data_IF_186777531635
#
_entry.id   IF_186777531635
#
_cell.length_a   1.000
_cell.length_b   1.000
_cell.length_c   1.000
_cell.angle_alpha   90.00
_cell.angle_beta   90.00
_cell.angle_gamma   90.00
#
_symmetry.space_group_name_H-M   'P 1'
#
loop_
_entity.id
_entity.type
_entity.pdbx_description
1 polymer ?
#
# COMPACT_ATOMS: atom_id res chain seq x y z
N UNK A 1 -8.98 21.14 -11.23
CA UNK A 1 -9.03 19.92 -10.15
C UNK A 1 -8.19 19.07 -11.01
N UNK A 2 -6.92 18.12 -10.77
CA UNK A 2 -6.83 17.09 -11.49
C UNK A 2 -7.48 16.20 -10.80
N UNK A 3 -8.16 15.41 -11.18
CA UNK A 3 -8.78 14.20 -10.73
C UNK A 3 -7.29 12.86 -10.46
N UNK A 4 -7.21 12.39 -9.54
CA UNK A 4 -6.52 11.37 -8.96
C UNK A 4 -7.44 10.18 -8.93
N UNK A 5 -6.54 8.93 -9.64
CA UNK A 5 -6.88 7.74 -9.74
C UNK A 5 -6.65 6.73 -8.71
N UNK A 6 -6.92 5.96 -7.78
CA UNK A 6 -6.27 5.14 -7.16
C UNK A 6 -7.32 3.58 -7.42
N UNK A 7 -6.72 2.46 -6.84
CA UNK A 7 -7.12 1.12 -6.65
C UNK A 7 -7.01 0.38 -5.15
N UNK A 8 -7.97 -0.11 -4.67
CA UNK A 8 -7.82 -0.92 -3.22
C UNK A 8 -7.81 -2.61 -3.55
N UNK A 9 -6.65 -3.21 -3.53
CA UNK A 9 -6.83 -4.63 -3.97
C UNK A 9 -6.98 -4.99 -2.51
N UNK A 10 -8.39 -5.96 -2.55
CA UNK A 10 -8.59 -6.70 -1.49
C UNK A 10 -9.01 -7.82 -1.57
N UNK A 11 -9.31 -9.05 -0.79
CA UNK A 11 -8.78 -10.41 -1.13
C UNK A 11 -8.69 -11.39 -0.04
N UNK A 12 -9.26 -12.56 0.08
CA UNK A 12 -8.56 -13.39 0.90
C UNK A 12 -6.78 -13.79 0.86
N UNK A 13 -6.24 -14.16 2.21
CA UNK A 13 -4.90 -14.87 1.79
C UNK A 13 -4.84 -15.47 0.61
N UNK A 14 -3.69 -15.68 0.38
CA UNK A 14 -3.24 -16.41 -0.95
C UNK A 14 -4.47 -16.12 -1.89
N UNK A 15 -4.92 -15.15 -2.55
CA UNK A 15 -6.36 -15.37 -3.88
C UNK A 15 -4.81 -13.99 -4.94
N UNK A 16 -3.84 -13.60 -4.33
CA UNK A 16 -2.72 -13.39 -5.45
C UNK A 16 -2.74 -11.55 -5.55
N UNK A 17 -3.28 -10.61 -4.31
CA UNK A 17 -3.14 -9.67 -4.56
C UNK A 17 -1.94 -8.63 -4.74
N UNK A 18 -0.73 -9.20 -3.76
CA UNK A 18 0.55 -8.47 -4.18
C UNK A 18 1.26 -8.87 -5.06
N UNK A 19 0.87 -10.28 -5.85
CA UNK A 19 1.46 -10.70 -7.39
C UNK A 19 0.39 -9.98 -8.24
N UNK A 20 -0.84 -9.44 -8.05
CA UNK A 20 -1.52 -8.44 -8.95
C UNK A 20 -0.94 -7.26 -8.94
N UNK A 21 -0.74 -6.62 -7.54
CA UNK A 21 0.18 -5.57 -7.46
C UNK A 21 1.64 -5.24 -8.31
N UNK A 22 2.37 -6.16 -8.16
CA UNK A 22 3.53 -6.14 -8.99
C UNK A 22 3.19 -6.00 -10.48
N UNK A 23 2.32 -6.98 -10.77
CA UNK A 23 2.03 -7.32 -12.15
C UNK A 23 1.42 -5.52 -12.89
N UNK A 24 0.72 -5.28 -12.06
CA UNK A 24 0.06 -3.73 -12.28
C UNK A 24 1.28 -2.99 -12.59
N UNK A 25 1.83 -2.87 -11.86
CA UNK A 25 3.41 -1.70 -11.97
C UNK A 25 4.09 -1.99 -13.24
N UNK A 26 4.39 -3.39 -13.29
CA UNK A 26 5.03 -3.71 -14.48
C UNK A 26 4.45 -3.34 -15.72
N UNK A 27 2.97 -3.46 -15.85
CA UNK A 27 2.26 -2.83 -16.86
C UNK A 27 2.70 -1.53 -16.88
N UNK A 28 2.41 -0.57 -16.07
CA UNK A 28 2.43 0.81 -16.30
C UNK A 28 4.22 1.22 -16.48
N UNK A 29 5.09 0.69 -15.83
CA UNK A 29 6.21 0.75 -16.75
C UNK A 29 6.30 0.65 -17.78
N UNK A 30 5.95 -0.31 -18.71
CA UNK A 30 6.12 -1.38 -19.42
C UNK A 30 5.15 -0.39 -20.93
N UNK A 31 3.90 -0.33 -20.60
CA UNK A 31 3.23 -0.24 -21.31
C UNK A 31 2.66 1.12 -21.76
N UNK A 32 2.38 2.05 -20.60
CA UNK A 32 2.20 3.29 -19.83
C UNK A 32 3.26 4.51 -20.04
N UNK A 33 4.42 4.45 -19.63
CA UNK A 33 4.58 5.20 -19.60
C UNK A 33 5.70 5.46 -20.71
N UNK A 34 5.65 4.54 -22.41
CA UNK A 34 5.68 5.08 -23.48
C UNK A 34 4.71 5.66 -24.00
N UNK A 35 3.67 5.55 -23.70
CA UNK A 35 2.34 6.12 -24.19
C UNK A 35 2.20 7.60 -23.93
N UNK A 36 1.75 7.50 -22.08
CA UNK A 36 1.27 8.37 -21.44
C UNK A 36 1.75 8.53 -20.24
N UNK A 37 2.87 8.97 -19.81
CA UNK A 37 4.07 9.15 -18.49
C UNK A 37 3.42 9.59 -17.41
N UNK A 38 2.78 8.16 -17.36
CA UNK A 38 1.83 8.21 -15.59
C UNK A 38 2.12 7.66 -14.78
N UNK A 39 3.04 8.17 -13.55
CA UNK A 39 3.74 7.39 -13.14
C UNK A 39 2.74 6.15 -12.02
N UNK A 40 3.23 5.30 -11.74
CA UNK A 40 2.18 4.47 -10.12
C UNK A 40 3.50 4.23 -9.10
N UNK A 41 2.23 4.22 -8.04
CA UNK A 41 2.78 4.40 -6.59
C UNK A 41 2.27 2.88 -5.72
N UNK A 42 2.69 2.02 -5.61
CA UNK A 42 2.36 0.85 -4.56
C UNK A 42 2.88 1.81 -3.53
N UNK A 43 1.10 1.44 -2.64
CA UNK A 43 0.97 1.04 -1.09
C UNK A 43 0.96 0.33 -0.52
N UNK A 44 1.81 -0.39 0.83
CA UNK A 44 1.80 -1.40 1.15
C UNK A 44 0.66 -1.54 2.30
N UNK A 45 -0.64 -1.94 2.60
CA UNK A 45 -1.06 -1.60 4.00
C UNK A 45 -0.95 -3.19 4.75
N UNK A 46 -0.59 -4.29 4.25
CA UNK A 46 -0.23 -5.59 5.06
C UNK A 46 1.18 -5.63 5.71
N UNK A 47 0.91 -4.72 6.89
CA UNK A 47 1.96 -5.28 8.14
C UNK A 47 2.72 -6.28 8.04
N UNK A 48 2.62 -7.49 7.33
CA UNK A 48 2.66 -9.19 7.37
C UNK A 48 3.92 -9.72 6.21
N UNK A 49 3.53 -8.42 5.48
CA UNK A 49 4.29 -8.34 3.88
C UNK A 49 5.44 -7.66 3.74
N UNK A 50 6.87 -8.39 4.22
CA UNK A 50 7.91 -7.91 4.18
C UNK A 50 9.03 -8.00 2.95
N UNK A 51 8.27 -8.89 2.01
CA UNK A 51 9.25 -9.87 0.77
C UNK A 51 8.07 -9.41 0.27
N UNK A 52 8.59 -8.17 -0.94
CA UNK A 52 7.30 -7.76 -1.91
C UNK A 52 8.08 -7.91 -3.52
N UNK A 53 7.34 -8.52 -4.26
CA UNK A 53 8.21 -8.78 -5.61
C UNK A 53 7.87 -6.70 -6.44
N UNK A 54 7.72 -6.13 -5.74
CA UNK A 54 7.51 -4.62 -6.35
C UNK A 54 8.37 -3.24 -5.92
N UNK A 55 8.71 -2.30 -6.26
CA UNK A 55 8.77 -1.25 -5.76
C UNK A 55 7.77 -0.49 -4.68
N UNK A 56 7.79 -0.62 -3.48
CA UNK A 56 6.83 -0.17 -2.42
C UNK A 56 7.11 1.38 -2.32
N UNK A 57 6.23 2.57 -2.53
CA UNK A 57 6.42 3.49 -2.49
C UNK A 57 5.85 4.38 -0.48
N UNK A 58 5.04 3.86 -0.22
CA UNK A 58 4.82 3.63 1.53
C UNK A 58 4.66 2.59 1.97
N UNK A 59 5.44 2.43 2.70
CA UNK A 59 5.29 1.01 3.56
C UNK A 59 4.67 1.25 4.95
N UNK A 60 3.64 0.35 5.49
CA UNK A 60 2.82 0.27 6.72
C UNK A 60 4.09 -0.15 7.83
N UNK A 61 4.78 -1.11 7.37
CA UNK A 61 6.11 -1.60 8.04
C UNK A 61 6.99 -0.02 8.40
N UNK A 62 6.85 0.73 8.31
CA UNK A 62 7.85 1.66 8.40
C UNK A 62 7.21 2.57 9.39
N UNK A 63 6.20 2.66 9.81
CA UNK A 63 5.34 3.12 10.91
C UNK A 63 4.58 2.07 12.11
N UNK A 64 4.37 0.59 11.57
CA UNK A 64 4.71 -0.52 12.67
C UNK A 64 4.95 -1.35 12.05
N UNK A 65 5.49 -2.48 12.65
CA UNK A 65 5.33 -4.17 12.51
C UNK A 65 4.18 -5.32 13.16
N UNK A 66 3.92 -6.24 12.57
CA UNK A 66 3.33 -7.20 13.18
C UNK A 66 3.98 -7.90 14.70
N UNK A 67 5.63 -7.28 14.29
CA UNK A 67 6.31 -8.69 15.33
C UNK A 67 6.75 -7.67 16.40
N UNK A 68 7.05 -6.45 16.50
CA UNK A 68 6.65 -4.96 17.98
C UNK A 68 5.37 -5.31 18.54
N UNK A 69 4.50 -5.79 17.73
CA UNK A 69 3.16 -5.41 18.58
C UNK A 69 3.14 -6.81 19.04
N UNK A 70 3.72 -8.54 18.35
CA UNK A 70 3.35 -9.11 18.89
C UNK A 70 4.35 -9.71 20.46
N UNK A 71 5.42 -8.76 20.42
CA UNK A 71 6.27 -9.01 21.33
C UNK A 71 6.32 -7.92 22.40
N UNK A 72 5.46 -6.26 22.17
CA UNK A 72 5.14 -5.76 22.96
C UNK A 72 3.59 -5.42 23.87
N UNK A 73 2.88 -6.13 22.92
CA UNK A 73 1.35 -6.02 23.59
C UNK A 73 0.73 -8.00 23.97
N UNK A 74 1.74 -8.96 23.70
CA UNK A 74 1.56 -10.35 24.02
C UNK A 74 0.39 -10.70 22.85
N UNK A 75 0.35 -10.16 21.70
CA UNK A 75 -0.95 -10.70 20.92
C UNK A 75 -0.13 -11.41 19.70
N UNK A 76 -1.18 -12.64 19.46
CA UNK A 76 -1.04 -13.54 18.60
C UNK A 76 -0.84 -12.88 17.27
N UNK A 77 -0.52 -13.28 15.71
CA UNK A 77 -0.25 -12.65 14.64
C UNK A 77 -1.39 -12.33 14.41
N UNK A 78 -2.69 -12.46 13.90
CA UNK A 78 -4.13 -11.98 13.79
C UNK A 78 -4.42 -10.64 14.72
N UNK A 79 -3.84 -10.94 15.83
CA UNK A 79 -4.41 -9.82 16.86
C UNK A 79 -3.49 -8.66 17.42
N UNK A 80 -2.18 -9.18 16.44
CA UNK A 80 -1.55 -7.88 16.03
C UNK A 80 -1.17 -7.25 14.71
N UNK A 81 -1.78 -7.93 13.76
CA UNK A 81 -2.44 -7.48 12.75
C UNK A 81 -3.38 -6.30 12.51
N UNK A 82 -4.45 -6.57 13.17
CA UNK A 82 -5.44 -5.88 13.53
C UNK A 82 -5.24 -4.72 14.60
N UNK A 83 -4.50 -4.86 15.62
CA UNK A 83 -3.76 -3.59 15.97
C UNK A 83 -2.48 -2.87 15.16
N UNK A 84 -2.24 -3.11 14.05
CA UNK A 84 -1.39 -2.30 12.81
C UNK A 84 -2.44 -1.77 11.91
N UNK A 85 -3.64 -2.27 11.87
CA UNK A 85 -4.80 -1.45 11.04
C UNK A 85 -5.42 -0.17 12.03
N UNK A 86 -5.67 -1.05 13.02
CA UNK A 86 -6.27 0.05 14.06
C UNK A 86 -5.19 1.03 14.35
N UNK A 87 -3.79 0.92 14.53
CA UNK A 87 -2.82 1.71 14.33
C UNK A 87 -2.51 2.81 13.54
N UNK A 88 -2.57 2.69 12.22
CA UNK A 88 -2.56 3.25 10.90
C UNK A 88 -4.04 4.49 11.11
N UNK A 89 -5.29 3.88 11.29
CA UNK A 89 -6.36 4.44 11.68
C UNK A 89 -6.19 6.06 12.52
N UNK A 90 -6.31 5.21 13.54
CA UNK A 90 -5.64 6.25 14.33
C UNK A 90 -4.28 7.06 13.64
N UNK A 91 -3.53 7.36 13.19
CA UNK A 91 -2.44 8.22 13.09
C UNK A 91 -2.25 7.96 11.15
N UNK A 92 -3.49 8.15 10.41
CA UNK A 92 -4.14 8.13 9.35
C UNK A 92 -2.90 9.59 8.81
N UNK A 93 -3.22 10.62 9.57
CA UNK A 93 -2.46 11.75 8.98
C UNK A 93 -0.94 11.30 8.70
N UNK A 94 -0.28 10.06 9.00
CA UNK A 94 0.78 9.77 8.48
C UNK A 94 1.20 9.40 6.87
N UNK A 95 -0.39 8.39 6.76
CA UNK A 95 -0.21 8.13 5.17
C UNK A 95 -0.70 9.19 4.56
N UNK A 96 -1.66 10.32 5.04
CA UNK A 96 -2.28 11.15 4.06
C UNK A 96 -0.61 12.24 3.82
N UNK A 97 0.31 12.93 4.54
CA UNK A 97 1.00 12.90 4.45
C UNK A 97 1.60 13.00 2.80
N UNK A 98 2.47 10.78 3.84
CA UNK A 98 3.09 10.55 2.46
C UNK A 98 2.43 10.42 0.90
N UNK A 99 1.14 10.50 1.50
CA UNK A 99 0.53 10.38 0.17
C UNK A 99 0.45 12.26 -0.87
N UNK A 100 0.38 12.66 -0.17
CA UNK A 100 0.15 14.08 -0.76
C UNK A 100 1.85 14.44 -1.04
N UNK A 101 2.81 13.74 -0.72
CA UNK A 101 4.48 14.32 -1.45
C UNK A 101 4.29 13.35 -2.58
N UNK A 102 3.93 12.24 -2.65
CA UNK A 102 3.56 11.64 -4.05
C UNK A 102 3.50 12.30 -5.01
N UNK A 103 2.09 12.91 -4.53
CA UNK A 103 0.97 13.56 -5.22
C UNK A 103 1.59 14.92 -6.07
N UNK A 104 2.22 15.52 -5.28
CA UNK A 104 3.36 17.06 -5.33
C UNK A 104 4.38 16.50 -6.21
N UNK A 105 5.10 15.77 -6.00
CA UNK A 105 5.48 15.59 -7.26
C UNK A 105 5.28 15.16 -9.11
N UNK A 106 4.45 15.27 -8.92
CA UNK A 106 3.50 15.10 -10.27
C UNK A 106 2.85 16.09 -10.16
N UNK A 107 2.63 16.73 -9.43
CA UNK A 107 1.74 18.21 -9.49
C UNK A 107 2.48 19.76 -11.11
N UNK A 108 3.30 19.58 -11.89
CA UNK A 108 3.68 20.45 -12.54
C UNK A 108 3.51 19.10 -14.11
N UNK A 109 3.05 18.20 -13.71
CA UNK A 109 2.80 17.24 -14.89
C UNK A 109 1.03 16.81 -15.28
N UNK A 110 0.80 16.58 -16.41
CA UNK A 110 -0.33 16.68 -17.32
C UNK A 110 -1.05 15.11 -16.40
N UNK A 111 -0.12 14.61 -15.97
CA UNK A 111 -0.26 13.20 -15.69
C UNK A 111 -0.24 13.05 -14.14
N UNK A 112 -1.54 12.75 -13.60
CA UNK A 112 -1.57 12.80 -11.85
C UNK A 112 -1.43 11.05 -12.11
N UNK A 113 -0.31 11.07 -10.65
CA UNK A 113 0.01 9.52 -10.42
C UNK A 113 -1.30 8.72 -9.97
N UNK A 114 -1.19 7.47 -11.21
CA UNK A 114 -1.97 6.48 -10.37
C UNK A 114 -1.49 5.58 -9.09
N UNK A 115 -1.96 5.31 -7.75
CA UNK A 115 -2.32 4.67 -6.75
C UNK A 115 -2.39 3.50 -6.12
N UNK A 116 -2.06 2.79 -6.41
CA UNK A 116 -2.59 0.89 -5.61
C UNK A 116 -1.97 0.89 -4.15
N UNK A 117 -3.25 0.14 -3.72
CA UNK A 117 -3.16 0.05 -2.65
C UNK A 117 -2.89 -2.06 -2.46
N UNK A 118 -2.00 -2.08 -1.68
CA UNK A 118 -2.08 -3.54 -1.66
C UNK A 118 -2.56 -3.76 -0.11
N UNK A 119 -3.89 -4.68 0.21
CA UNK A 119 -4.50 -4.80 1.58
C UNK A 119 -4.19 -6.01 2.26
N UNK A 120 -3.98 -5.83 3.73
CA UNK A 120 -3.98 -6.92 4.16
C UNK A 120 -4.50 -8.50 3.89
N UNK A 121 -3.98 -9.29 3.77
CA UNK A 121 -5.12 -11.15 3.41
C UNK A 121 -6.21 -11.29 4.12
N UNK A 122 -5.90 -11.20 5.56
CA UNK A 122 -6.69 -11.33 6.89
C UNK A 122 -7.47 -10.10 6.83
N UNK A 123 -8.45 -10.56 6.46
CA UNK A 123 -9.96 -9.54 6.85
C UNK A 123 -10.95 -10.79 7.99
N UNK A 124 -10.81 -10.36 8.95
CA UNK A 124 -11.45 -11.19 9.90
C UNK A 124 -12.57 -12.20 9.82
N UNK A 125 -12.21 -13.45 10.06
CA UNK A 125 -13.11 -14.29 10.77
C UNK A 125 -12.84 -14.89 12.36
N UNK A 126 -13.57 -14.24 13.39
CA UNK A 126 -13.54 -15.30 14.38
C UNK A 126 -14.34 -15.03 14.64
#
# INVERSE_FOLDING_TARGET
MTVIFGQLVVGPPGSGKTTYCAAIQDYFNKCINGHSSRHIYIVNLDAANVDMPYECAIDLVDLITVDDVCDNLNLGPNGSLMYCIEYIENNIDWLLKRLQLLIDKHSSTLSPPYILFDCPGQTSHA
#
